data_IF_773123165122
#
_entry.id   IF_773123165122
#
_cell.length_a   1.000
_cell.length_b   1.000
_cell.length_c   1.000
_cell.angle_alpha   90.00
_cell.angle_beta   90.00
_cell.angle_gamma   90.00
#
_symmetry.space_group_name_H-M   'P 1'
#
loop_
_entity.id
_entity.type
_entity.pdbx_description
1 polymer ?
#
# COMPACT_ATOMS: atom_id res chain seq x y z
N UNK A 1 3.54 15.46 13.33
CA UNK A 1 4.37 14.48 13.07
C UNK A 1 6.27 14.62 13.43
N UNK A 2 6.45 13.62 14.14
CA UNK A 2 7.85 13.46 14.33
C UNK A 2 9.00 13.48 13.17
N UNK A 3 8.24 13.14 12.33
CA UNK A 3 9.03 13.10 10.99
C UNK A 3 8.03 13.03 9.51
N UNK A 4 8.83 13.40 8.59
CA UNK A 4 8.04 13.24 6.87
C UNK A 4 7.78 11.81 6.45
N UNK A 5 6.56 11.51 6.82
CA UNK A 5 6.35 10.20 6.05
C UNK A 5 5.75 10.26 4.96
N UNK A 6 6.37 10.07 3.66
CA UNK A 6 6.14 9.98 2.26
C UNK A 6 5.98 8.23 2.12
N UNK A 7 4.43 8.08 1.86
CA UNK A 7 3.85 6.76 1.79
C UNK A 7 3.04 6.63 0.40
N UNK A 8 3.37 5.38 0.00
CA UNK A 8 1.64 4.92 -1.11
C UNK A 8 0.62 4.91 -0.29
N UNK A 9 0.52 5.70 0.76
CA UNK A 9 -1.09 6.17 1.36
C UNK A 9 -2.45 5.55 0.73
N UNK A 10 -3.09 4.62 0.85
CA UNK A 10 -4.20 4.55 0.18
C UNK A 10 -6.01 4.87 0.81
N UNK A 11 -5.51 5.29 2.16
CA UNK A 11 -7.13 5.27 2.81
C UNK A 11 -6.45 5.92 4.14
N UNK A 12 -7.35 6.78 4.82
CA UNK A 12 -7.55 7.37 6.66
C UNK A 12 -8.76 7.80 6.59
N UNK A 13 -9.11 7.19 8.11
CA UNK A 13 -10.26 7.57 8.70
C UNK A 13 -9.98 8.01 10.38
N UNK A 14 -10.65 8.97 11.02
CA UNK A 14 -10.60 9.37 12.20
C UNK A 14 -11.15 8.47 12.62
N UNK A 15 -10.20 8.38 14.41
CA UNK A 15 -10.75 6.85 15.23
C UNK A 15 -9.74 7.20 16.31
N UNK A 16 -10.44 7.26 17.45
CA UNK A 16 -9.82 7.42 18.83
C UNK A 16 -9.12 5.81 19.19
N UNK A 17 -8.01 5.86 19.25
CA UNK A 17 -7.42 4.17 18.43
C UNK A 17 -7.17 3.83 20.08
N UNK A 18 -6.29 4.57 20.83
CA UNK A 18 -6.41 4.21 22.58
C UNK A 18 -7.15 4.52 23.02
N UNK A 19 -8.46 5.37 23.13
CA UNK A 19 -9.39 5.15 24.15
C UNK A 19 -8.80 6.59 25.14
N UNK A 20 -8.35 7.73 24.59
CA UNK A 20 -8.30 9.04 25.29
C UNK A 20 -8.95 10.10 25.15
N UNK A 21 -9.74 9.83 24.17
CA UNK A 21 -10.69 10.83 24.13
C UNK A 21 -10.67 11.88 23.22
N UNK A 22 -9.10 11.65 22.67
CA UNK A 22 -8.58 12.68 21.53
C UNK A 22 -9.12 11.87 19.93
N UNK A 23 -8.86 12.29 19.39
CA UNK A 23 -8.87 11.92 17.76
C UNK A 23 -7.78 11.52 17.19
N UNK A 24 -7.11 10.29 16.84
CA UNK A 24 -6.55 9.39 15.99
C UNK A 24 -6.66 10.23 15.07
N UNK A 25 -5.97 8.92 13.32
CA UNK A 25 -6.28 8.53 12.44
C UNK A 25 -5.63 7.32 11.81
N UNK A 26 -6.31 6.40 11.53
CA UNK A 26 -5.79 5.18 10.98
C UNK A 26 -5.37 5.13 9.57
N UNK A 27 -4.55 4.85 9.37
CA UNK A 27 -3.86 5.08 8.07
C UNK A 27 -3.52 3.42 7.13
N UNK A 28 -3.93 3.54 5.88
CA UNK A 28 -4.15 2.45 5.06
C UNK A 28 -2.98 2.76 4.23
N UNK A 29 -2.01 1.95 3.91
CA UNK A 29 -0.56 1.85 3.19
C UNK A 29 -0.76 0.47 1.99
N UNK A 30 0.28 0.75 1.21
CA UNK A 30 0.65 -1.07 0.85
C UNK A 30 0.90 -1.99 1.38
N UNK A 31 1.74 -2.10 2.48
CA UNK A 31 2.27 -3.07 3.33
C UNK A 31 3.57 -3.47 3.01
N UNK A 32 4.39 -4.33 3.43
CA UNK A 32 5.98 -4.67 3.55
C UNK A 32 5.63 -6.30 2.87
N UNK A 33 4.54 -7.07 2.41
CA UNK A 33 4.54 -8.28 2.23
C UNK A 33 4.36 -7.74 0.42
N UNK A 34 5.66 -7.38 0.06
CA UNK A 34 5.87 -7.28 -1.69
C UNK A 34 7.35 -6.87 -1.62
N UNK A 35 7.83 -6.87 -3.40
CA UNK A 35 9.21 -6.54 -3.39
C UNK A 35 9.63 -5.17 -3.39
N UNK A 36 9.00 -4.05 -3.01
CA UNK A 36 9.08 -3.06 -2.81
C UNK A 36 9.94 -2.85 -1.17
N UNK A 37 10.93 -2.09 -0.78
CA UNK A 37 11.47 -1.56 0.27
C UNK A 37 11.62 -0.53 0.32
N UNK A 38 11.49 0.36 1.40
CA UNK A 38 11.43 1.49 1.24
C UNK A 38 11.81 2.02 3.19
N UNK A 39 12.41 2.75 3.22
CA UNK A 39 12.62 3.63 5.06
C UNK A 39 13.44 4.86 4.84
N UNK A 40 12.96 5.62 5.96
CA UNK A 40 13.62 6.99 6.18
C UNK A 40 15.24 7.23 5.72
N UNK A 41 16.37 5.90 5.42
CA UNK A 41 17.38 5.56 5.32
C UNK A 41 17.76 5.57 3.77
N UNK A 42 17.16 4.81 3.32
CA UNK A 42 17.15 4.17 1.84
C UNK A 42 15.50 4.05 1.39
N UNK A 43 14.99 5.01 0.68
CA UNK A 43 13.50 5.12 0.23
C UNK A 43 13.75 4.21 -0.96
N UNK A 44 12.18 3.99 -1.59
CA UNK A 44 12.17 3.48 -2.67
C UNK A 44 11.65 4.78 -3.66
N UNK A 45 12.38 4.27 -4.51
CA UNK A 45 12.77 5.52 -5.19
C UNK A 45 11.85 5.18 -6.95
N UNK A 46 11.66 6.35 -7.67
CA UNK A 46 10.93 6.52 -8.73
C UNK A 46 12.02 7.30 -9.29
N UNK A 47 12.73 7.06 -10.61
CA UNK A 47 13.16 8.06 -11.90
C UNK A 47 12.37 8.32 -12.61
N UNK A 48 12.06 9.58 -12.77
CA UNK A 48 11.22 10.26 -13.79
C UNK A 48 11.95 10.58 -14.99
N UNK A 49 12.54 10.50 -16.10
CA UNK A 49 13.19 11.39 -17.36
C UNK A 49 12.63 10.53 -18.92
N UNK A 50 13.10 11.29 -19.76
CA UNK A 50 13.27 10.83 -21.08
C UNK A 50 14.60 10.09 -21.35
N UNK A 51 15.08 8.98 -20.88
CA UNK A 51 16.26 7.89 -20.74
C UNK A 51 16.56 7.58 -22.05
N UNK A 52 15.92 7.56 -23.18
CA UNK A 52 16.39 7.58 -24.31
C UNK A 52 16.64 8.44 -25.76
N UNK A 53 16.13 9.70 -25.48
CA UNK A 53 15.73 10.77 -25.71
C UNK A 53 15.06 10.94 -27.11
N UNK A 54 13.88 10.19 -26.73
CA UNK A 54 13.15 9.87 -27.95
C UNK A 54 11.36 10.58 -27.85
N UNK A 55 11.70 11.50 -26.96
CA UNK A 55 10.50 13.04 -26.57
C UNK A 55 9.52 12.14 -25.26
N UNK A 56 9.74 11.26 -25.13
CA UNK A 56 8.63 10.48 -24.87
C UNK A 56 9.63 10.45 -23.11
N UNK A 57 8.59 10.14 -21.59
CA UNK A 57 9.63 10.18 -20.18
C UNK A 57 8.69 8.86 -20.29
N UNK A 58 10.11 8.38 -19.21
CA UNK A 58 9.75 6.98 -18.60
C UNK A 58 9.90 6.72 -17.01
N UNK A 59 9.63 5.75 -16.50
CA UNK A 59 9.38 6.01 -14.91
C UNK A 59 10.76 4.65 -14.61
N UNK A 60 11.33 3.88 -14.00
CA UNK A 60 12.29 3.71 -13.36
C UNK A 60 12.16 3.20 -11.70
N UNK A 61 11.01 2.45 -11.26
CA UNK A 61 11.35 1.96 -10.09
C UNK A 61 12.38 1.33 -9.37
N UNK A 62 13.23 1.68 -8.15
CA UNK A 62 14.34 1.32 -8.12
C UNK A 62 14.40 1.39 -6.26
N UNK A 63 14.85 -0.15 -5.87
CA UNK A 63 15.67 -0.40 -4.89
C UNK A 63 16.72 -0.04 -3.94
N UNK A 64 16.89 -0.07 -2.50
CA UNK A 64 17.96 -0.55 -2.31
C UNK A 64 18.57 -1.55 -1.86
N UNK A 65 20.02 -1.44 -2.30
CA UNK A 65 20.38 -3.50 -1.60
C UNK A 65 21.99 -3.12 -1.62
N UNK A 66 22.59 -3.05 -0.46
CA UNK A 66 24.22 -3.00 -0.14
C UNK A 66 24.68 -1.61 -0.68
N UNK A 67 23.80 -0.35 0.09
CA UNK A 67 23.90 1.10 -0.70
C UNK A 67 24.11 1.48 -1.78
N UNK A 68 23.38 0.66 -2.81
CA UNK A 68 22.93 1.32 -4.09
C UNK A 68 22.01 0.43 -4.97
N UNK A 69 21.44 1.45 -5.39
CA UNK A 69 20.22 0.97 -5.88
C UNK A 69 19.76 0.43 -7.41
N UNK A 70 18.85 -0.64 -7.34
CA UNK A 70 18.78 -1.49 -8.61
C UNK A 70 17.26 -1.57 -8.87
N UNK A 71 17.33 -1.24 -10.17
CA UNK A 71 15.49 -1.43 -10.64
C UNK A 71 14.90 -2.92 -10.24
N UNK A 72 13.29 -2.28 -9.92
CA UNK A 72 12.82 -3.75 -9.55
C UNK A 72 12.19 -4.39 -10.64
N UNK A 73 12.17 -3.54 -11.73
CA UNK A 73 11.63 -4.16 -13.02
C UNK A 73 12.49 -4.97 -13.71
N UNK A 74 12.41 -5.81 -14.56
CA UNK A 74 13.60 -7.11 -15.23
C UNK A 74 14.05 -6.30 -16.25
N UNK A 75 14.56 -7.06 -17.42
CA UNK A 75 15.28 -6.81 -18.72
C UNK A 75 14.13 -6.27 -20.07
N UNK A 76 13.10 -7.05 -19.73
CA UNK A 76 12.34 -7.16 -20.62
C UNK A 76 10.82 -5.80 -20.47
N UNK A 77 10.98 -5.53 -19.69
CA UNK A 77 10.48 -4.35 -18.84
C UNK A 77 11.00 -3.28 -19.45
N UNK A 78 12.12 -3.13 -19.20
CA UNK A 78 12.84 -1.70 -19.80
C UNK A 78 12.97 -1.92 -21.02
N UNK A 79 12.83 -2.97 -21.84
CA UNK A 79 13.12 -2.91 -23.14
C UNK A 79 11.75 -2.37 -23.74
N UNK A 80 10.71 -2.95 -23.04
CA UNK A 80 9.16 -2.38 -22.93
C UNK A 80 9.21 -0.83 -23.67
N UNK A 81 9.72 -0.01 -22.50
CA UNK A 81 9.75 1.13 -22.21
C UNK A 81 11.08 1.87 -23.38
N UNK A 82 12.25 0.93 -23.29
CA UNK A 82 13.68 1.55 -24.04
C UNK A 82 14.26 0.81 -24.47
N UNK A 83 13.91 0.91 -26.29
CA UNK A 83 14.03 -0.33 -26.89
C UNK A 83 15.97 0.17 -27.38
N UNK A 84 16.49 1.18 -26.62
CA UNK A 84 17.70 1.49 -26.87
C UNK A 84 18.99 0.18 -25.56
N UNK A 85 18.07 0.05 -24.75
CA UNK A 85 18.93 -0.58 -24.12
C UNK A 85 19.05 -2.09 -24.85
N UNK A 86 18.61 -2.20 -25.55
CA UNK A 86 18.59 -4.04 -26.31
C UNK A 86 20.24 -4.18 -26.86
N UNK A 87 20.75 -2.81 -26.84
CA UNK A 87 22.33 -2.42 -27.80
C UNK A 87 23.25 -2.53 -26.66
N UNK A 88 22.08 -2.19 -25.30
CA UNK A 88 23.82 -2.09 -24.47
C UNK A 88 23.33 -3.17 -23.26
N UNK A 89 22.31 -4.10 -23.43
CA UNK A 89 22.37 -4.95 -22.46
C UNK A 89 21.80 -6.46 -22.72
N UNK A 90 22.29 -6.95 -24.32
CA UNK A 90 21.64 -7.72 -25.03
C UNK A 90 20.98 -9.03 -24.68
N UNK A 91 21.42 -9.85 -23.23
CA UNK A 91 21.28 -10.59 -22.42
C UNK A 91 20.85 -9.88 -21.30
N UNK A 92 20.39 -10.93 -20.80
CA UNK A 92 20.23 -11.07 -18.92
C UNK A 92 21.55 -11.05 -18.29
N UNK A 93 22.65 -11.96 -18.65
CA UNK A 93 24.17 -11.92 -18.05
C UNK A 93 24.64 -10.54 -17.92
N UNK A 94 24.64 -9.71 -18.94
CA UNK A 94 25.31 -8.17 -19.32
C UNK A 94 24.14 -7.22 -18.34
N UNK A 95 22.82 -7.12 -17.80
CA UNK A 95 22.04 -6.69 -16.99
C UNK A 95 22.16 -6.83 -15.86
N UNK A 96 22.44 -8.32 -15.61
CA UNK A 96 22.47 -8.99 -14.33
C UNK A 96 23.19 -8.03 -13.20
N UNK A 97 22.55 -7.88 -12.26
CA UNK A 97 23.05 -6.85 -10.88
C UNK A 97 23.84 -5.12 -11.22
N UNK A 98 22.94 -4.67 -12.51
CA UNK A 98 23.69 -3.63 -12.64
C UNK A 98 22.99 -2.56 -12.02
N UNK A 99 23.52 -1.52 -11.47
CA UNK A 99 22.54 -0.36 -10.82
C UNK A 99 22.12 0.81 -11.68
N UNK A 100 21.39 1.52 -11.12
CA UNK A 100 20.67 2.49 -12.20
C UNK A 100 21.83 3.23 -12.32
N UNK A 101 23.14 3.66 -11.73
CA UNK A 101 24.08 4.51 -12.50
C UNK A 101 24.88 3.82 -13.49
N UNK A 102 24.63 2.67 -13.78
CA UNK A 102 25.35 1.43 -14.39
C UNK A 102 24.24 1.12 -15.82
N UNK A 103 23.29 1.35 -15.65
CA UNK A 103 22.15 1.12 -16.72
C UNK A 103 22.10 2.55 -17.67
N UNK A 104 22.19 3.97 -16.87
CA UNK A 104 21.52 4.84 -17.56
C UNK A 104 22.52 5.80 -17.25
N UNK A 105 22.66 7.01 -18.26
CA UNK A 105 23.71 7.89 -18.38
C UNK A 105 23.58 8.97 -17.18
N UNK A 106 25.13 9.31 -16.35
CA UNK A 106 25.26 10.23 -15.46
C UNK A 106 24.13 11.55 -15.59
N UNK A 107 24.41 12.10 -17.12
CA UNK A 107 23.76 13.17 -17.31
C UNK A 107 22.28 13.06 -17.02
N UNK A 108 21.19 12.37 -17.52
CA UNK A 108 19.92 12.05 -17.83
C UNK A 108 19.73 11.85 -16.00
N UNK A 109 20.64 10.97 -15.47
CA UNK A 109 20.19 10.28 -13.76
C UNK A 109 20.13 12.46 -13.18
N UNK A 110 21.59 13.09 -13.75
CA UNK A 110 21.08 14.40 -13.00
C UNK A 110 19.79 15.79 -13.43
N UNK A 111 19.57 15.08 -14.35
CA UNK A 111 18.16 15.86 -15.12
C UNK A 111 16.69 15.19 -14.58
N UNK A 112 16.81 13.90 -13.72
CA UNK A 112 15.84 13.35 -13.89
C UNK A 112 15.03 13.73 -12.52
N UNK A 113 13.84 13.56 -13.17
CA UNK A 113 12.93 13.62 -11.61
C UNK A 113 13.39 12.58 -10.61
N UNK A 114 13.42 12.71 -9.37
CA UNK A 114 12.92 11.75 -8.66
C UNK A 114 12.19 11.72 -7.33
N UNK A 115 11.06 10.76 -7.45
CA UNK A 115 10.23 10.84 -6.10
C UNK A 115 10.72 9.77 -5.51
N UNK A 116 10.38 9.57 -4.01
CA UNK A 116 10.79 8.42 -2.94
C UNK A 116 9.38 8.64 -2.04
N UNK A 117 9.51 7.06 -1.64
CA UNK A 117 8.73 6.81 -0.52
C UNK A 117 9.72 6.26 0.33
N UNK A 118 8.97 6.94 1.85
CA UNK A 118 9.92 6.12 2.82
C UNK A 118 9.35 5.46 4.17
N UNK A 119 7.84 5.10 3.18
CA UNK A 119 7.08 4.59 4.41
C UNK A 119 5.86 3.22 3.86
N UNK A 120 6.10 2.16 3.78
CA UNK A 120 4.89 1.14 2.96
C UNK A 120 3.84 0.73 3.99
N UNK A 121 4.13 0.78 5.34
CA UNK A 121 3.37 0.01 7.04
C UNK A 121 2.29 0.53 6.54
N UNK A 122 0.94 0.21 7.19
CA UNK A 122 0.57 0.31 7.55
C UNK A 122 0.04 1.06 9.02
N UNK A 123 -0.65 1.94 9.83
CA UNK A 123 -0.75 2.27 10.77
C UNK A 123 -1.78 3.07 11.75
N UNK A 124 -1.13 3.94 12.58
CA UNK A 124 -2.26 5.01 13.37
C UNK A 124 -1.07 5.85 13.22
N UNK A 125 -2.15 7.28 13.26
CA UNK A 125 -1.27 8.49 13.74
C UNK A 125 -1.50 8.88 15.20
N UNK A 126 -1.03 8.81 16.18
CA UNK A 126 -1.47 8.95 17.33
C UNK A 126 -1.35 10.02 18.08
N UNK A 127 -2.18 10.51 18.54
CA UNK A 127 -2.66 11.97 18.55
C UNK A 127 -2.27 12.18 20.34
N UNK A 128 -0.96 13.37 20.51
CA UNK A 128 -0.60 13.57 22.11
C UNK A 128 -1.14 14.98 21.67
N UNK A 129 -2.31 15.42 22.55
CA UNK A 129 -2.53 17.32 22.66
C UNK A 129 -2.10 18.17 21.16
N UNK A 130 -2.42 16.93 20.06
CA UNK A 130 -2.19 17.71 18.62
C UNK A 130 -0.96 17.70 18.03
N UNK A 131 -0.07 16.69 18.93
CA UNK A 131 1.29 16.42 18.05
C UNK A 131 0.89 14.87 17.70
N UNK A 132 1.19 14.64 16.52
CA UNK A 132 1.18 13.07 16.22
C UNK A 132 2.50 12.76 15.81
N UNK A 133 2.29 11.43 15.70
CA UNK A 133 3.32 10.24 15.77
C UNK A 133 2.58 9.11 15.34
N UNK A 134 3.55 8.81 14.03
CA UNK A 134 3.57 7.32 13.21
C UNK A 134 3.37 6.04 14.37
N UNK A 135 2.66 5.15 14.18
CA UNK A 135 2.63 3.68 15.58
C UNK A 135 2.25 2.77 13.90
N UNK A 136 2.86 2.35 13.52
CA UNK A 136 3.08 1.31 12.62
C UNK A 136 2.29 -0.29 12.89
N UNK A 137 0.79 -0.67 12.46
CA UNK A 137 0.68 -1.83 13.09
C UNK A 137 1.22 -3.21 12.65
N UNK A 138 1.14 -4.22 13.57
CA UNK A 138 1.88 -5.47 13.57
C UNK A 138 1.58 -6.30 11.79
N UNK A 139 2.38 -7.42 12.13
CA UNK A 139 2.84 -7.73 10.34
C UNK A 139 1.33 -8.06 10.02
N UNK A 140 0.53 -8.60 10.41
CA UNK A 140 -0.83 -9.21 10.31
C UNK A 140 -1.64 -8.34 9.20
N UNK A 141 -1.49 -6.91 9.34
CA UNK A 141 -1.88 -5.78 8.66
C UNK A 141 -0.74 -5.68 7.73
N UNK A 142 0.17 -6.10 7.13
CA UNK A 142 0.99 -5.67 5.85
C UNK A 142 1.02 -6.38 5.13
N UNK A 143 0.26 -7.41 4.99
CA UNK A 143 -0.12 -8.59 4.25
C UNK A 143 -0.33 -8.24 3.04
N UNK A 144 -1.43 -7.11 2.33
CA UNK A 144 -1.45 -6.76 0.95
C UNK A 144 -1.89 -5.20 1.72
N UNK A 145 -1.89 -4.32 0.76
CA UNK A 145 -2.76 -2.83 0.51
C UNK A 145 -4.16 -2.65 1.25
N UNK A 146 -4.32 -1.86 2.55
CA UNK A 146 -5.57 -1.58 3.46
C UNK A 146 -5.71 -0.69 2.30
N UNK A 147 -6.68 -0.58 1.84
CA UNK A 147 -7.12 0.22 0.81
C UNK A 147 -8.98 1.00 0.91
N UNK A 148 -9.58 0.49 2.06
CA UNK A 148 -11.42 0.40 2.04
C UNK A 148 -11.26 0.58 3.93
N UNK A 149 -12.21 1.22 4.45
CA UNK A 149 -12.16 1.52 5.54
C UNK A 149 -13.49 1.74 6.22
N UNK A 150 -13.85 1.28 7.22
CA UNK A 150 -15.61 1.78 7.99
C UNK A 150 -15.25 1.89 8.97
N UNK A 151 -15.85 3.16 9.82
CA UNK A 151 -16.12 3.52 11.23
C UNK A 151 -17.32 2.88 11.32
N UNK A 152 -17.89 1.80 12.29
CA UNK A 152 -19.00 1.19 12.82
C UNK A 152 -19.14 0.68 13.68
N UNK A 153 -20.61 0.79 14.76
CA UNK A 153 -20.72 0.14 16.25
C UNK A 153 -21.21 -1.23 15.62
N UNK A 154 -19.98 -2.19 15.39
CA UNK A 154 -20.55 -3.54 14.54
C UNK A 154 -20.91 -4.40 15.89
N UNK A 155 -20.71 -4.15 16.93
CA UNK A 155 -20.92 -5.22 18.54
C UNK A 155 -22.10 -4.52 19.14
N UNK A 156 -22.08 -3.55 18.57
CA UNK A 156 -23.77 -2.68 19.70
C UNK A 156 -23.41 -2.19 20.84
N UNK A 157 -21.75 -2.19 21.40
CA UNK A 157 -21.72 -1.93 22.63
C UNK A 157 -21.53 -0.22 22.88
N UNK A 158 -21.89 0.47 21.76
CA UNK A 158 -22.45 1.99 22.02
C UNK A 158 -20.67 2.75 21.32
N UNK A 159 -19.50 1.86 21.17
CA UNK A 159 -18.55 2.17 20.78
C UNK A 159 -18.15 2.31 18.80
N UNK A 160 -17.88 2.50 18.50
CA UNK A 160 -16.94 2.60 17.38
C UNK A 160 -16.14 1.32 16.82
N UNK A 161 -15.99 0.49 15.75
CA UNK A 161 -14.64 0.13 15.44
C UNK A 161 -14.54 0.67 14.32
N UNK A 162 -13.55 0.55 13.95
CA UNK A 162 -13.23 0.06 12.11
C UNK A 162 -12.61 -1.17 11.80
N UNK A 163 -13.77 -1.45 10.68
CA UNK A 163 -13.47 -2.35 9.86
C UNK A 163 -12.27 -1.86 8.61
N UNK A 164 -11.46 -2.91 8.29
CA UNK A 164 -10.53 -2.43 7.07
C UNK A 164 -10.19 -3.66 6.27
N UNK A 165 -10.23 -3.13 5.27
CA UNK A 165 -10.48 -4.46 3.91
C UNK A 165 -9.26 -3.49 2.83
N UNK A 166 -9.15 -4.35 1.64
CA UNK A 166 -8.12 -3.80 0.52
C UNK A 166 -8.14 -4.83 -0.30
N UNK A 167 -6.79 -5.19 -0.42
CA UNK A 167 -6.45 -6.32 -1.47
C UNK A 167 -6.00 -5.27 -2.91
N UNK A 168 -4.95 -6.13 -3.79
CA UNK A 168 -4.79 -5.15 -4.85
C UNK A 168 -4.40 -6.53 -6.29
N UNK A 169 -4.92 -6.81 -7.21
CA UNK A 169 -4.76 -7.33 -8.10
C UNK A 169 -4.26 -6.74 -9.34
N UNK A 170 -4.11 -5.52 -9.50
CA UNK A 170 -3.52 -4.63 -10.45
C UNK A 170 -1.84 -5.09 -10.57
N UNK A 171 -1.35 -5.25 -10.69
CA UNK A 171 0.12 -6.27 -10.70
C UNK A 171 0.60 -6.91 -12.03
N UNK A 172 1.27 -7.00 -12.62
CA UNK A 172 2.09 -8.20 -13.43
C UNK A 172 2.11 -9.63 -13.14
N UNK A 173 1.92 -10.10 -13.67
CA UNK A 173 1.88 -11.68 -13.32
C UNK A 173 3.10 -12.30 -12.23
N UNK A 174 4.06 -12.04 -12.56
CA UNK A 174 4.88 -12.32 -12.14
C UNK A 174 5.26 -11.41 -10.65
N UNK A 175 4.88 -10.65 -10.23
CA UNK A 175 4.62 -10.13 -9.13
C UNK A 175 3.59 -10.71 -7.66
N UNK A 176 2.81 -11.93 -8.60
CA UNK A 176 1.71 -12.22 -7.42
C UNK A 176 1.26 -10.91 -7.12
N UNK A 177 -0.61 -11.53 -7.48
CA UNK A 177 -1.89 -10.81 -6.74
C UNK A 177 -1.35 -10.47 -5.15
N UNK A 178 -1.50 -9.13 -4.68
CA UNK A 178 -2.06 -9.27 -2.69
C UNK A 178 -2.97 -8.91 -3.11
N UNK A 179 -3.76 -10.80 -2.46
CA UNK A 179 -4.78 -11.08 -2.34
C UNK A 179 -5.01 -11.88 -0.91
N UNK A 180 -4.52 -11.66 0.14
CA UNK A 180 -4.34 -12.81 1.02
C UNK A 180 -4.73 -11.86 2.33
N UNK A 181 -5.23 -10.55 2.07
CA UNK A 181 -5.74 -9.98 3.18
C UNK A 181 -7.88 -10.06 3.27
N UNK A 182 -7.92 -11.14 4.46
CA UNK A 182 -8.95 -10.82 4.71
C UNK A 182 -9.90 -9.73 5.58
N UNK A 183 -8.97 -8.58 5.61
CA UNK A 183 -9.63 -7.59 6.26
C UNK A 183 -9.57 -7.85 7.85
N UNK A 184 -9.82 -7.04 8.58
CA UNK A 184 -9.35 -6.75 9.77
C UNK A 184 -10.44 -5.77 10.21
N UNK A 185 -10.93 -6.19 11.48
CA UNK A 185 -12.14 -5.21 12.72
C UNK A 185 -11.03 -4.26 13.51
N UNK A 186 -10.76 -3.38 13.77
CA UNK A 186 -9.93 -2.81 14.54
C UNK A 186 -10.84 -2.08 15.74
N UNK A 187 -10.83 -2.26 16.86
CA UNK A 187 -11.32 -1.90 18.69
C UNK A 187 -10.70 -1.23 19.12
N UNK A 188 -9.04 -1.39 19.09
CA UNK A 188 -8.36 -0.04 19.86
C UNK A 188 -7.05 -0.69 19.58
N UNK A 189 -5.86 -0.20 19.53
CA UNK A 189 -4.28 -0.07 19.63
C UNK A 189 -4.23 -1.72 20.23
N UNK A 190 -4.76 -2.51 21.07
CA UNK A 190 -4.06 -3.56 21.52
C UNK A 190 -5.18 -5.00 20.96
N UNK A 191 -6.47 -4.10 20.58
CA UNK A 191 -7.14 -5.28 19.72
C UNK A 191 -7.59 -5.31 18.11
N UNK A 192 -6.75 -6.00 17.51
CA UNK A 192 -7.46 -6.09 15.88
C UNK A 192 -7.95 -7.36 16.19
N UNK A 193 -8.62 -7.83 15.24
CA UNK A 193 -9.69 -8.78 15.24
C UNK A 193 -9.30 -9.33 13.31
N UNK A 194 -8.89 -10.14 12.97
CA UNK A 194 -8.91 -10.80 12.09
C UNK A 194 -10.66 -10.95 11.21
N UNK A 195 -11.04 -10.50 10.33
CA UNK A 195 -12.72 -10.50 9.77
C UNK A 195 -12.81 -12.02 9.65
N UNK A 196 -11.84 -12.49 9.03
CA UNK A 196 -12.54 -14.31 9.23
C UNK A 196 -12.93 -14.48 10.35
N UNK A 197 -12.63 -14.41 11.68
CA UNK A 197 -12.99 -14.59 12.89
C UNK A 197 -14.18 -14.79 13.52
N UNK A 198 -14.75 -13.62 12.64
CA UNK A 198 -16.30 -12.59 12.39
C UNK A 198 -16.93 -12.72 11.84
N UNK A 199 -16.55 -14.30 10.48
CA UNK A 199 -17.42 -14.87 9.52
C UNK A 199 -17.53 -13.53 8.36
N UNK A 200 -16.83 -12.76 8.41
CA UNK A 200 -16.35 -11.96 6.97
C UNK A 200 -15.14 -12.45 6.38
N UNK A 201 -14.93 -13.08 5.24
CA UNK A 201 -13.65 -13.34 4.36
C UNK A 201 -13.72 -12.64 3.37
N UNK A 202 -12.83 -11.86 3.04
CA UNK A 202 -12.00 -10.97 1.99
C UNK A 202 -10.96 -11.85 1.05
N UNK A 203 -10.47 -12.58 1.84
CA UNK A 203 -9.66 -13.02 0.81
C UNK A 203 -10.03 -13.21 -0.64
N UNK A 204 -9.18 -13.02 -1.52
CA UNK A 204 -9.17 -13.11 -2.85
C UNK A 204 -10.17 -11.92 -3.47
N UNK A 205 -10.97 -10.72 -2.62
CA UNK A 205 -11.23 -9.59 -3.32
C UNK A 205 -10.94 -8.37 -3.38
N UNK A 206 -10.31 -7.92 -4.38
CA UNK A 206 -10.09 -6.81 -4.16
C UNK A 206 -11.02 -5.20 -3.94
N UNK A 207 -11.16 -5.23 -2.70
CA UNK A 207 -12.07 -4.46 -1.91
C UNK A 207 -11.33 -3.04 -2.34
N UNK A 208 -12.65 -2.34 -2.48
CA UNK A 208 -12.31 -0.92 -3.05
C UNK A 208 -13.26 0.41 -1.87
N UNK A 209 -14.71 -0.24 -1.63
CA UNK A 209 -15.31 0.12 -0.89
C UNK A 209 -16.37 -0.44 0.20
N UNK A 210 -16.52 -0.01 1.20
CA UNK A 210 -17.19 -0.30 2.47
C UNK A 210 -18.21 0.82 2.40
N UNK A 211 -19.45 0.19 3.17
CA UNK A 211 -20.61 1.15 3.27
C UNK A 211 -21.44 0.52 4.05
N UNK A 212 -22.00 1.17 4.76
CA UNK A 212 -23.33 0.59 5.95
C UNK A 212 -24.77 1.16 5.26
N UNK A 213 -25.58 -0.22 4.57
CA UNK A 213 -26.92 0.11 4.11
C UNK A 213 -27.74 -0.39 5.55
N UNK A 214 -29.03 0.48 6.20
CA UNK A 214 -30.06 -0.01 6.73
C UNK A 214 -31.34 -0.35 5.84
N UNK A 215 -31.92 -1.66 5.62
CA UNK A 215 -32.58 -2.02 5.46
C UNK A 215 -34.19 -2.44 6.14
N UNK A 216 -35.52 -2.06 6.51
CA UNK A 216 -36.04 -2.35 7.25
C UNK A 216 -35.45 -2.86 8.98
N UNK A 217 -34.79 -1.66 9.16
CA UNK A 217 -34.23 -1.50 10.53
C UNK A 217 -32.72 -2.92 10.94
N UNK A 218 -32.54 -3.47 9.83
CA UNK A 218 -31.51 -4.44 9.82
C UNK A 218 -30.18 -3.86 8.81
N UNK A 219 -29.33 -3.22 9.37
CA UNK A 219 -27.98 -3.04 9.05
C UNK A 219 -27.34 -3.95 7.99
N UNK A 220 -26.52 -3.71 6.88
CA UNK A 220 -25.45 -4.53 6.01
C UNK A 220 -24.70 -3.35 5.95
N UNK A 221 -23.81 -4.80 5.51
CA UNK A 221 -22.28 -3.87 4.81
C UNK A 221 -22.45 -4.62 3.64
N UNK A 222 -22.27 -3.21 2.62
CA UNK A 222 -22.01 -3.06 1.76
C UNK A 222 -20.53 -3.18 0.86
N UNK A 223 -19.76 -4.26 0.23
CA UNK A 223 -18.83 -4.37 0.04
C UNK A 223 -18.22 -4.52 -1.37
N UNK A 224 -17.73 -3.12 -1.90
CA UNK A 224 -17.59 -2.83 -3.18
C UNK A 224 -16.29 -3.51 -3.64
N UNK A 225 -16.43 -4.49 -4.68
CA UNK A 225 -15.01 -4.63 -5.15
C UNK A 225 -14.71 -4.45 -6.56
N UNK A 226 -13.40 -4.33 -6.64
CA UNK A 226 -12.74 -4.36 -8.43
C UNK A 226 -13.08 -5.39 -9.34
N UNK A 227 -13.74 -4.85 -9.99
CA UNK A 227 -14.14 -5.52 -11.27
C UNK A 227 -14.84 -6.83 -10.74
N UNK A 228 -15.99 -7.27 -9.76
CA UNK A 228 -16.46 -7.93 -9.70
C UNK A 228 -17.76 -7.34 -8.88
N UNK A 229 -18.88 -8.51 -8.61
CA UNK A 229 -19.90 -8.11 -7.82
C UNK A 229 -19.99 -7.42 -6.73
N UNK A 230 -20.77 -6.36 -6.39
CA UNK A 230 -21.16 -5.87 -5.14
C UNK A 230 -21.51 -6.81 -3.70
N UNK A 231 -20.79 -6.86 -3.09
CA UNK A 231 -21.21 -7.78 -1.53
C UNK A 231 -22.00 -7.65 -0.36
N UNK A 232 -22.90 -8.17 -0.28
CA UNK A 232 -23.79 -7.42 0.51
C UNK A 232 -23.97 -8.43 2.07
N UNK A 233 -23.60 -8.44 3.34
CA UNK A 233 -23.33 -8.75 4.41
C UNK A 233 -24.59 -8.45 5.66
N UNK A 234 -25.24 -9.25 6.30
CA UNK A 234 -25.78 -8.49 6.98
C UNK A 234 -25.21 -9.19 8.54
N UNK A 235 -25.40 -7.42 9.20
CA UNK A 235 -24.46 -7.38 10.32
C UNK A 235 -25.17 -7.87 11.63
N UNK A 236 -24.86 -9.14 12.29
CA UNK A 236 -25.52 -9.42 13.51
C UNK A 236 -25.01 -9.51 14.85
N UNK A 237 -25.82 -9.20 15.45
CA UNK A 237 -25.32 -9.01 16.79
C UNK A 237 -24.64 -10.31 17.65
#
# INVERSE_FOLDING_TARGET
LDKKYNGLWQSIIPFDIDNDGDKDYILGNWGTNNKFKASHKYPLKMYYADFDKNGNTETVLAIEKDKKYYPIVNLDDLYGQMVSLKKKFPNYKDFAGKTIDKIFDEEILKEAKILEVNELLSGYLKNENGKFSFVPFNSEMQIAPIMAMIAYDFDKDGKEEVLVAGNYFGVKPYQGRFDSFSGALVKNDNQIIKAEVLGLNLIRKSVRHLNIISINNQDYLLVTLNDDEVQVYKITK
#
